data_IF_493190734102
#
_entry.id   IF_493190734102
#
_cell.length_a   1.000
_cell.length_b   1.000
_cell.length_c   1.000
_cell.angle_alpha   90.00
_cell.angle_beta   90.00
_cell.angle_gamma   90.00
#
_symmetry.space_group_name_H-M   'P 1'
#
loop_
_entity.id
_entity.type
_entity.pdbx_description
1 polymer ?
#
# COMPACT_ATOMS: atom_id res chain seq x y z
N UNK A 1 -53.85 27.67 -25.36
CA UNK A 1 -54.54 27.99 -24.15
C UNK A 1 -54.42 26.82 -23.97
N UNK A 2 -54.56 26.07 -24.43
CA UNK A 2 -54.27 23.93 -23.76
C UNK A 2 -52.99 23.98 -24.02
N UNK A 3 -52.72 24.19 -25.19
CA UNK A 3 -50.78 23.87 -25.77
C UNK A 3 -50.03 25.24 -24.76
N UNK A 4 -50.34 26.45 -24.14
CA UNK A 4 -49.37 27.14 -23.57
C UNK A 4 -49.62 26.80 -22.40
N UNK A 5 -50.50 25.95 -21.21
CA UNK A 5 -50.59 25.87 -20.03
C UNK A 5 -49.49 24.69 -20.51
N UNK A 6 -49.54 23.67 -20.63
CA UNK A 6 -48.64 22.64 -21.14
C UNK A 6 -47.33 23.01 -20.91
N UNK A 7 -47.26 24.08 -21.92
CA UNK A 7 -45.27 24.59 -22.32
C UNK A 7 -45.18 25.34 -20.93
N UNK A 8 -46.07 25.86 -19.83
CA UNK A 8 -45.89 26.52 -18.81
C UNK A 8 -45.60 24.91 -17.70
N UNK A 9 -46.35 24.49 -17.81
CA UNK A 9 -46.16 22.80 -16.95
C UNK A 9 -44.37 22.41 -17.05
N UNK A 10 -44.31 22.57 -18.66
CA UNK A 10 -43.02 22.09 -18.80
C UNK A 10 -41.68 22.75 -18.66
N UNK A 11 -42.05 23.92 -18.23
CA UNK A 11 -41.18 24.70 -17.81
C UNK A 11 -41.06 25.20 -16.46
N UNK A 12 -41.91 24.97 -15.69
CA UNK A 12 -41.98 24.52 -14.39
C UNK A 12 -41.86 23.34 -13.62
N UNK A 13 -41.82 22.59 -14.33
CA UNK A 13 -40.83 21.19 -13.98
C UNK A 13 -39.50 21.45 -14.43
N UNK A 14 -39.03 21.84 -15.61
CA UNK A 14 -37.65 21.91 -15.90
C UNK A 14 -36.63 22.79 -14.85
N UNK A 15 -37.90 23.95 -14.33
CA UNK A 15 -37.33 24.61 -13.22
C UNK A 15 -37.15 23.56 -11.61
N UNK A 16 -38.30 23.00 -11.71
CA UNK A 16 -38.08 21.96 -10.10
C UNK A 16 -37.13 21.18 -10.39
N UNK A 17 -36.95 20.16 -11.54
CA UNK A 17 -35.76 19.51 -11.41
C UNK A 17 -33.88 20.26 -12.08
N UNK A 18 -34.52 21.69 -12.00
CA UNK A 18 -33.18 22.03 -11.73
C UNK A 18 -32.63 22.93 -10.21
N UNK A 19 -33.76 22.21 -9.95
CA UNK A 19 -33.67 22.44 -8.15
C UNK A 19 -32.92 21.60 -7.34
N UNK A 20 -33.34 20.11 -8.12
CA UNK A 20 -33.33 18.73 -7.53
C UNK A 20 -34.39 18.59 -6.96
N UNK A 21 -33.61 17.03 -6.33
CA UNK A 21 -34.88 16.71 -5.22
C UNK A 21 -35.28 17.53 -4.25
N UNK A 22 -36.42 17.69 -3.25
CA UNK A 22 -36.72 18.25 -2.23
C UNK A 22 -35.78 18.01 -1.19
N UNK A 23 -35.52 19.36 -0.32
CA UNK A 23 -34.92 18.89 0.71
C UNK A 23 -35.69 19.98 2.33
N UNK A 24 -36.84 19.77 2.24
CA UNK A 24 -36.89 21.06 2.72
C UNK A 24 -37.41 19.83 4.21
N UNK A 25 -37.49 19.76 4.42
CA UNK A 25 -37.86 19.07 5.79
C UNK A 25 -36.71 18.03 6.20
N UNK A 26 -36.64 17.38 7.73
CA UNK A 26 -35.44 16.12 7.76
C UNK A 26 -35.64 15.09 7.34
N UNK A 27 -36.88 14.50 7.07
CA UNK A 27 -37.30 13.36 6.41
C UNK A 27 -36.44 13.14 4.88
N UNK A 28 -36.55 14.59 3.97
CA UNK A 28 -36.43 14.56 3.13
C UNK A 28 -34.86 14.33 2.90
N UNK A 29 -34.33 15.74 3.58
CA UNK A 29 -32.87 15.72 3.57
C UNK A 29 -32.28 14.06 4.13
N UNK A 30 -32.51 13.38 5.38
CA UNK A 30 -32.16 12.26 5.62
C UNK A 30 -32.60 11.35 4.19
N UNK A 31 -33.14 11.13 3.61
CA UNK A 31 -33.37 10.27 2.23
C UNK A 31 -32.40 10.83 1.00
N UNK A 32 -32.66 11.91 0.94
CA UNK A 32 -31.77 12.44 -0.05
C UNK A 32 -29.97 12.05 0.27
N UNK A 33 -29.49 12.67 1.63
CA UNK A 33 -28.18 11.76 2.03
C UNK A 33 -28.48 10.31 2.15
N UNK A 34 -29.20 9.66 2.37
CA UNK A 34 -28.92 8.17 2.07
C UNK A 34 -28.96 7.91 1.02
N UNK A 35 -29.32 8.34 0.24
CA UNK A 35 -29.15 7.90 -1.48
C UNK A 35 -27.96 8.39 -1.92
N UNK A 36 -27.09 9.43 -1.42
CA UNK A 36 -26.14 9.75 -2.04
C UNK A 36 -25.20 8.47 -1.78
N UNK A 37 -25.16 8.27 -0.02
CA UNK A 37 -24.61 7.20 1.00
C UNK A 37 -24.43 5.89 0.40
N UNK A 38 -25.79 6.00 -0.56
CA UNK A 38 -25.92 4.18 -1.28
C UNK A 38 -25.12 4.28 -2.55
N UNK A 39 -25.24 5.75 -3.54
CA UNK A 39 -24.39 5.44 -4.49
C UNK A 39 -22.76 5.16 -4.17
N UNK A 40 -22.69 6.33 -3.26
CA UNK A 40 -20.91 6.36 -2.96
C UNK A 40 -20.87 4.95 -2.97
N UNK A 41 -21.10 4.07 -1.49
CA UNK A 41 -21.00 2.54 -1.30
C UNK A 41 -20.81 2.00 -2.28
N UNK A 42 -21.99 1.86 -3.56
CA UNK A 42 -22.02 1.02 -4.56
C UNK A 42 -20.49 1.16 -5.31
N UNK A 43 -20.48 2.50 -5.79
CA UNK A 43 -18.72 2.94 -6.70
C UNK A 43 -17.64 2.43 -5.71
N UNK A 44 -17.66 2.85 -4.75
CA UNK A 44 -16.63 1.94 -3.30
C UNK A 44 -16.25 0.49 -3.57
N UNK A 45 -17.71 -0.07 -3.21
CA UNK A 45 -17.67 -1.99 -4.30
C UNK A 45 -16.89 -2.16 -5.36
N UNK A 46 -17.95 -1.47 -6.48
CA UNK A 46 -17.19 -1.56 -7.76
C UNK A 46 -15.77 -1.21 -7.86
N UNK A 47 -15.27 0.08 -7.12
CA UNK A 47 -13.57 0.15 -7.17
C UNK A 47 -12.48 -0.88 -6.56
N UNK A 48 -13.42 -1.11 -5.34
CA UNK A 48 -12.64 -2.70 -4.53
C UNK A 48 -12.47 -3.72 -5.42
N UNK A 49 -13.87 -4.54 -6.02
CA UNK A 49 -13.60 -5.40 -6.75
C UNK A 49 -13.38 -5.17 -7.74
N UNK A 50 -12.51 -4.26 -8.87
CA UNK A 50 -11.84 -4.03 -9.86
C UNK A 50 -13.31 -4.14 -11.11
N UNK A 51 -14.43 -3.87 -10.61
CA UNK A 51 -15.52 -4.18 -11.58
C UNK A 51 -15.73 -2.46 -12.11
N UNK A 52 -15.19 -2.14 -13.05
CA UNK A 52 -15.01 -0.88 -13.62
C UNK A 52 -15.62 -0.92 -14.74
N UNK A 53 -16.90 -1.77 -15.29
CA UNK A 53 -18.26 -1.60 -15.92
C UNK A 53 -18.60 -1.30 -15.60
N UNK A 54 -19.11 -1.62 -14.48
CA UNK A 54 -20.46 -0.93 -13.22
C UNK A 54 -20.64 0.35 -13.69
N UNK A 55 -20.17 1.44 -13.78
CA UNK A 55 -20.30 2.88 -13.78
C UNK A 55 -19.50 3.38 -14.78
N UNK A 56 -20.29 4.18 -15.30
CA UNK A 56 -18.73 5.50 -16.57
C UNK A 56 -18.05 6.09 -15.54
N UNK A 57 -18.12 6.52 -14.28
CA UNK A 57 -16.92 7.18 -13.46
C UNK A 57 -15.84 6.83 -13.54
N UNK A 58 -15.60 5.25 -13.63
CA UNK A 58 -14.44 4.69 -13.84
C UNK A 58 -13.61 5.06 -15.17
N UNK A 59 -14.44 5.69 -16.36
CA UNK A 59 -13.62 5.60 -17.76
C UNK A 59 -12.59 7.01 -17.25
N UNK A 60 -12.74 7.38 -15.91
CA UNK A 60 -11.06 7.97 -15.18
C UNK A 60 -10.58 6.94 -14.28
N UNK A 61 -8.94 7.00 -14.92
CA UNK A 61 -8.66 5.71 -14.25
C UNK A 61 -8.29 6.17 -13.29
N UNK A 62 -7.82 7.36 -12.74
CA UNK A 62 -7.41 7.61 -11.23
C UNK A 62 -8.76 7.14 -10.38
N UNK A 63 -10.01 6.91 -10.72
CA UNK A 63 -11.00 6.16 -9.82
C UNK A 63 -11.15 4.69 -9.69
N UNK A 64 -10.16 4.25 -10.76
CA UNK A 64 -10.06 2.41 -10.50
C UNK A 64 -8.55 1.90 -9.08
N UNK A 65 -9.23 2.42 -8.20
CA UNK A 65 -8.93 2.04 -6.75
C UNK A 65 -8.02 1.73 -6.19
N UNK A 66 -8.42 -0.32 -6.28
CA UNK A 66 -7.44 -1.15 -6.20
C UNK A 66 -6.56 -1.63 -7.35
N UNK A 67 -6.66 -0.72 -8.52
CA UNK A 67 -5.75 -0.84 -9.27
C UNK A 67 -4.41 0.03 -9.29
N UNK A 68 -4.84 1.21 -8.77
CA UNK A 68 -3.62 2.10 -8.48
C UNK A 68 -3.33 1.92 -7.08
N UNK A 69 -4.01 0.92 -5.83
CA UNK A 69 -3.24 0.43 -4.56
C UNK A 69 -2.18 -0.52 -5.23
N UNK A 70 -2.59 -1.85 -6.02
CA UNK A 70 -2.21 -2.22 -6.26
C UNK A 70 -0.64 -2.10 -6.97
N UNK A 71 -0.73 -1.43 -8.04
CA UNK A 71 0.41 -0.83 -9.00
C UNK A 71 1.34 0.08 -7.76
N UNK A 72 1.07 0.70 -6.88
CA UNK A 72 1.45 1.10 -5.69
C UNK A 72 2.37 0.09 -4.87
N UNK A 73 2.11 -1.09 -4.69
CA UNK A 73 2.25 -2.18 -3.34
C UNK A 73 3.15 -2.65 -4.36
N UNK A 74 3.11 -2.98 -5.96
CA UNK A 74 3.90 -3.62 -6.55
C UNK A 74 5.57 -2.78 -6.54
N UNK A 75 5.40 -1.54 -6.29
CA UNK A 75 6.26 -0.82 -6.75
C UNK A 75 6.96 -0.43 -5.30
N UNK A 76 6.11 -0.67 -4.47
CA UNK A 76 6.63 -0.29 -3.03
C UNK A 76 7.71 -1.65 -2.50
N UNK A 77 6.63 -3.30 -3.12
CA UNK A 77 7.88 -4.45 -2.75
C UNK A 77 9.15 -4.33 -3.71
N UNK A 78 9.21 -4.17 -4.85
CA UNK A 78 10.27 -3.88 -5.82
C UNK A 78 11.54 -2.92 -4.94
N UNK A 79 10.71 -1.52 -4.67
CA UNK A 79 11.94 -0.48 -4.04
C UNK A 79 12.29 -1.26 -2.62
N UNK A 80 11.62 -1.60 -1.91
CA UNK A 80 12.18 -2.35 -0.61
C UNK A 80 13.08 -3.54 -0.57
N UNK A 81 12.97 -4.53 -1.70
CA UNK A 81 13.82 -5.41 -1.84
C UNK A 81 14.93 -4.80 -2.16
N UNK A 82 15.16 -3.92 -3.37
CA UNK A 82 16.08 -3.73 -3.49
C UNK A 82 17.01 -2.53 -2.59
N UNK A 83 16.15 -1.87 -2.07
CA UNK A 83 16.78 -0.51 -1.03
C UNK A 83 16.20 -0.57 0.42
N UNK A 84 15.66 -1.48 0.92
CA UNK A 84 15.56 -1.28 2.26
C UNK A 84 16.53 -1.60 3.38
N UNK A 85 17.67 -2.13 2.74
CA UNK A 85 19.05 -2.76 3.52
C UNK A 85 19.79 -1.70 3.43
N UNK A 86 20.22 -1.03 4.27
CA UNK A 86 21.20 -0.36 4.56
C UNK A 86 22.63 -0.77 3.89
N UNK A 87 22.99 -1.67 4.14
CA UNK A 87 24.38 -2.57 3.14
C UNK A 87 23.90 -4.06 2.61
N UNK A 88 25.18 -3.56 1.41
CA UNK A 88 24.65 -5.04 0.51
C UNK A 88 25.21 -6.20 1.62
N UNK A 89 24.49 -7.23 1.12
CA UNK A 89 25.30 -8.55 1.33
C UNK A 89 26.17 -8.61 0.72
N UNK A 90 27.54 -9.70 0.52
CA UNK A 90 28.13 -10.16 -0.40
C UNK A 90 27.45 -11.45 -0.54
N UNK A 91 27.60 -11.77 -2.60
CA UNK A 91 27.41 -12.75 -2.76
C UNK A 91 28.44 -13.45 -2.77
N UNK A 92 28.48 -14.95 -2.71
CA UNK A 92 29.40 -16.05 -2.80
C UNK A 92 30.11 -15.53 -3.81
N UNK A 93 31.59 -15.92 -4.32
CA UNK A 93 32.33 -15.65 -5.66
C UNK A 93 31.82 -16.64 -6.52
N UNK A 94 31.44 -16.52 -7.59
CA UNK A 94 30.33 -17.43 -8.55
C UNK A 94 31.34 -18.74 -8.80
N UNK A 95 30.28 -19.83 -8.29
CA UNK A 95 30.92 -20.80 -8.43
C UNK A 95 30.07 -21.33 -9.74
N UNK A 96 31.03 -21.93 -10.78
CA UNK A 96 30.38 -22.42 -12.00
C UNK A 96 29.41 -23.63 -11.57
N UNK A 97 27.61 -22.95 -12.06
CA UNK A 97 26.45 -23.83 -12.48
C UNK A 97 27.24 -25.15 -12.53
N UNK A 98 26.62 -26.48 -12.21
CA UNK A 98 27.19 -27.63 -12.35
C UNK A 98 25.87 -27.74 -13.36
N UNK A 99 26.22 -27.99 -14.75
CA UNK A 99 25.49 -28.47 -15.67
C UNK A 99 24.32 -29.61 -15.37
N UNK A 100 22.84 -29.27 -15.71
CA UNK A 100 22.28 -30.20 -15.35
C UNK A 100 21.74 -30.44 -13.91
N UNK A 101 20.57 -29.88 -13.47
CA UNK A 101 19.88 -30.59 -12.42
C UNK A 101 18.63 -28.87 -12.63
N UNK A 102 17.72 -29.68 -13.01
CA UNK A 102 16.17 -28.88 -12.87
C UNK A 102 15.70 -29.39 -11.58
N UNK A 103 16.52 -28.47 -10.16
CA UNK A 103 16.06 -28.47 -8.97
C UNK A 103 14.95 -27.34 -8.74
N UNK A 104 13.98 -27.42 -9.10
CA UNK A 104 13.09 -26.79 -9.05
C UNK A 104 12.66 -25.99 -7.27
N UNK A 105 13.72 -25.32 -6.96
CA UNK A 105 13.95 -24.58 -5.36
C UNK A 105 13.21 -23.19 -5.44
N UNK A 106 11.95 -22.85 -5.47
CA UNK A 106 11.49 -21.59 -5.85
C UNK A 106 12.28 -20.61 -4.58
N UNK A 107 13.43 -20.29 -5.10
CA UNK A 107 13.64 -18.97 -4.44
C UNK A 107 14.80 -18.18 -5.16
N UNK A 108 14.00 -17.66 -5.96
CA UNK A 108 14.01 -16.54 -6.30
C UNK A 108 13.82 -14.87 -5.54
N UNK A 109 14.51 -15.05 -4.62
CA UNK A 109 14.74 -13.99 -4.01
C UNK A 109 16.40 -13.47 -3.22
N UNK A 110 17.28 -14.07 -4.16
CA UNK A 110 18.69 -13.32 -4.29
C UNK A 110 19.30 -13.34 -5.41
N UNK A 111 19.23 -11.86 -6.21
CA UNK A 111 20.37 -12.29 -7.22
C UNK A 111 20.23 -12.34 -8.53
N UNK A 112 18.76 -12.43 -9.33
CA UNK A 112 18.28 -12.83 -10.45
C UNK A 112 18.91 -11.59 -11.70
N UNK A 113 20.52 -11.94 -11.78
CA UNK A 113 20.47 -10.88 -13.62
C UNK A 113 20.99 -12.28 -13.75
N UNK A 114 20.39 -12.41 -14.90
CA UNK A 114 20.66 -12.05 -16.34
C UNK A 114 20.09 -12.70 -17.66
N UNK A 115 19.00 -12.65 -17.36
CA UNK A 115 17.70 -13.18 -18.34
C UNK A 115 16.61 -12.63 -18.30
N UNK A 116 16.04 -13.09 -17.31
CA UNK A 116 14.33 -12.27 -16.90
C UNK A 116 14.09 -11.12 -16.32
N UNK A 117 15.51 -10.22 -16.16
CA UNK A 117 15.26 -8.95 -15.48
C UNK A 117 14.54 -8.02 -16.64
N UNK A 118 15.20 -8.28 -17.38
CA UNK A 118 14.65 -7.00 -18.42
C UNK A 118 12.80 -6.75 -18.31
N UNK A 119 12.46 -7.61 -18.64
CA UNK A 119 10.83 -7.82 -18.98
C UNK A 119 9.78 -7.02 -17.04
N UNK A 120 10.69 -7.82 -16.33
CA UNK A 120 10.06 -6.98 -15.08
C UNK A 120 10.83 -5.95 -14.61
N UNK A 121 11.64 -5.38 -14.98
CA UNK A 121 12.08 -4.46 -14.81
C UNK A 121 11.54 -3.36 -15.65
N UNK A 122 11.20 -3.48 -16.48
CA UNK A 122 10.61 -2.52 -18.14
C UNK A 122 8.73 -2.30 -17.03
N UNK A 123 8.47 -3.47 -16.89
CA UNK A 123 7.11 -3.20 -16.12
C UNK A 123 7.10 -2.25 -14.69
N UNK A 124 8.03 -2.52 -13.97
CA UNK A 124 8.28 -2.14 -12.74
C UNK A 124 8.25 -0.12 -13.09
N UNK A 125 9.21 -0.05 -14.26
CA UNK A 125 9.24 1.23 -15.20
C UNK A 125 7.81 2.04 -15.27
N UNK A 126 6.91 1.26 -16.38
CA UNK A 126 5.80 1.14 -16.19
C UNK A 126 4.94 1.98 -15.75
N UNK A 127 4.67 1.10 -14.37
CA UNK A 127 3.77 1.15 -13.08
C UNK A 127 4.67 2.85 -12.54
N UNK A 128 6.10 2.50 -12.87
CA UNK A 128 6.70 3.89 -12.01
C UNK A 128 6.23 5.41 -12.74
N UNK A 129 5.77 5.61 -13.59
CA UNK A 129 5.20 6.45 -15.19
C UNK A 129 4.23 6.67 -14.24
N UNK A 130 3.01 5.74 -14.43
CA UNK A 130 1.84 5.47 -13.77
C UNK A 130 1.24 6.39 -12.40
N UNK A 131 2.35 5.92 -11.45
CA UNK A 131 2.57 6.84 -10.22
C UNK A 131 2.80 8.03 -10.29
N UNK A 132 3.74 8.37 -11.44
CA UNK A 132 4.24 9.78 -11.46
C UNK A 132 3.35 10.59 -12.08
N UNK A 133 2.76 10.09 -12.92
CA UNK A 133 1.59 11.00 -14.03
C UNK A 133 0.42 11.14 -12.92
N UNK A 134 -0.12 10.78 -12.21
CA UNK A 134 -1.15 11.13 -10.87
C UNK A 134 -0.50 11.83 -10.02
N UNK A 135 0.64 12.22 -10.00
CA UNK A 135 0.83 13.25 -8.80
C UNK A 135 0.77 12.65 -7.55
N UNK A 136 0.52 11.53 -6.95
CA UNK A 136 0.48 10.76 -5.91
C UNK A 136 1.97 11.18 -4.92
N UNK A 137 3.13 11.38 -5.36
CA UNK A 137 4.28 11.28 -4.84
C UNK A 137 3.92 12.78 -3.85
N UNK A 138 3.80 13.85 -4.44
CA UNK A 138 3.91 15.06 -3.58
C UNK A 138 2.74 15.36 -2.80
N UNK A 139 1.14 15.25 -3.82
CA UNK A 139 -0.15 15.63 -3.37
C UNK A 139 -0.37 16.67 -3.77
N UNK A 140 -1.46 17.23 -3.74
CA UNK A 140 -1.87 18.66 -3.98
C UNK A 140 -1.56 19.60 -3.01
N UNK A 141 -1.59 20.97 -2.45
CA UNK A 141 -1.76 21.84 -2.06
C UNK A 141 -2.66 21.63 -1.00
N UNK A 142 -3.51 21.43 -1.63
CA UNK A 142 -5.32 21.32 -0.49
C UNK A 142 -5.27 20.31 0.38
N UNK A 143 -4.41 19.06 -0.29
CA UNK A 143 -5.04 17.41 0.13
C UNK A 143 -3.43 17.70 1.14
N UNK A 144 -2.57 18.15 1.32
CA UNK A 144 -1.57 18.66 1.96
C UNK A 144 -2.05 19.05 3.72
N UNK A 145 -3.16 20.33 3.11
CA UNK A 145 -3.82 21.14 3.94
C UNK A 145 -4.71 20.47 4.90
N UNK A 146 -5.60 19.25 4.14
CA UNK A 146 -6.86 18.65 4.13
C UNK A 146 -6.01 17.81 5.72
N UNK A 147 -5.05 16.63 5.31
CA UNK A 147 -4.26 15.82 5.92
C UNK A 147 -3.18 16.28 6.85
N UNK A 148 -2.37 17.50 6.94
CA UNK A 148 -1.63 18.13 7.94
C UNK A 148 -0.53 17.05 8.11
N UNK A 149 -0.20 16.91 9.04
CA UNK A 149 0.64 15.92 9.56
C UNK A 149 0.29 14.45 9.40
N UNK A 150 -0.54 14.17 9.37
CA UNK A 150 -0.61 12.56 8.24
C UNK A 150 0.24 12.30 7.57
N UNK A 151 0.29 13.09 6.86
CA UNK A 151 1.41 13.07 5.18
C UNK A 151 2.80 13.19 5.95
N UNK A 152 3.96 12.80 6.22
CA UNK A 152 5.14 13.35 6.06
C UNK A 152 5.85 13.20 5.59
N UNK A 153 6.74 14.04 4.83
CA UNK A 153 7.87 13.53 3.66
C UNK A 153 8.96 13.17 4.36
N UNK A 154 8.63 11.52 4.22
CA UNK A 154 10.06 11.11 4.73
C UNK A 154 11.54 10.97 4.05
N UNK A 155 12.62 11.84 4.46
CA UNK A 155 13.86 12.37 3.43
C UNK A 155 14.26 11.44 2.48
N UNK A 156 14.87 11.86 1.84
CA UNK A 156 15.38 11.04 0.52
C UNK A 156 16.11 9.35 1.48
N UNK A 157 15.52 8.64 0.55
CA UNK A 157 15.90 6.97 1.10
C UNK A 157 17.41 7.09 0.23
N UNK A 158 18.39 6.75 0.85
CA UNK A 158 20.23 6.88 0.37
C UNK A 158 20.10 5.05 -0.30
N UNK A 159 20.81 4.74 -1.52
CA UNK A 159 20.80 3.63 -1.73
C UNK A 159 21.82 2.90 -0.35
N UNK A 160 21.58 1.63 -0.59
CA UNK A 160 22.67 0.62 0.10
C UNK A 160 23.98 1.63 -0.14
N UNK A 161 24.73 1.34 1.39
CA UNK A 161 26.15 1.68 1.20
C UNK A 161 26.80 0.50 1.45
N UNK A 162 28.57 0.46 1.41
CA UNK A 162 29.44 -0.60 1.42
C UNK A 162 29.08 -2.00 2.44
N UNK A 163 29.50 -2.88 1.96
CA UNK A 163 30.11 -4.34 2.97
C UNK A 163 29.03 -4.58 3.72
N UNK A 164 28.31 -5.46 4.62
CA UNK A 164 27.45 -5.69 5.49
C UNK A 164 28.54 -6.43 6.65
N UNK A 165 29.34 -7.50 6.12
CA UNK A 165 30.31 -8.07 6.77
C UNK A 165 31.31 -7.43 7.20
N UNK A 166 32.12 -6.31 6.57
CA UNK A 166 33.02 -5.31 7.24
C UNK A 166 32.23 -4.67 8.04
N UNK A 167 31.02 -4.25 8.25
CA UNK A 167 30.75 -3.33 9.35
C UNK A 167 30.30 -3.91 10.67
N UNK A 168 30.44 -5.87 10.20
CA UNK A 168 30.14 -6.85 11.08
C UNK A 168 30.97 -6.98 12.10
N UNK A 169 32.50 -7.31 11.20
CA UNK A 169 34.08 -6.92 11.57
C UNK A 169 34.43 -6.15 12.59
N UNK A 170 33.65 -4.71 11.91
CA UNK A 170 33.97 -3.45 12.61
C UNK A 170 33.35 -3.35 14.29
N UNK A 171 31.53 -3.46 14.43
CA UNK A 171 31.24 -3.80 15.53
C UNK A 171 31.41 -4.75 16.39
N UNK A 172 32.24 -6.07 15.87
CA UNK A 172 32.40 -6.72 17.05
C UNK A 172 33.74 -6.69 17.32
N UNK A 173 35.06 -5.97 16.77
CA UNK A 173 36.31 -5.45 17.11
C UNK A 173 36.00 -4.64 18.15
N UNK A 174 34.88 -3.97 18.38
CA UNK A 174 34.70 -2.72 18.95
C UNK A 174 33.77 -3.45 20.80
N UNK A 175 33.11 -4.11 20.30
CA UNK A 175 32.09 -4.54 21.89
C UNK A 175 32.30 -6.05 22.24
N UNK A 176 33.26 -6.71 21.25
CA UNK A 176 33.55 -8.35 21.50
C UNK A 176 34.15 -8.32 23.27
N UNK A 177 33.59 -9.48 23.84
CA UNK A 177 34.00 -9.89 25.10
C UNK A 177 34.88 -10.92 25.03
N UNK A 178 35.51 -11.58 26.33
CA UNK A 178 35.78 -13.12 26.52
C UNK A 178 35.26 -14.54 25.61
N UNK A 179 34.63 -14.00 24.64
CA UNK A 179 34.03 -15.04 24.24
C UNK A 179 34.46 -16.21 23.35
N UNK A 180 34.67 -17.60 23.73
CA UNK A 180 35.52 -18.79 23.22
C UNK A 180 34.62 -19.36 21.87
N UNK A 181 35.11 -18.75 21.14
CA UNK A 181 34.56 -19.13 19.55
C UNK A 181 32.94 -18.92 19.29
N UNK A 182 32.47 -18.03 19.95
CA UNK A 182 31.36 -17.86 19.91
C UNK A 182 30.84 -15.98 19.98
N UNK A 183 29.72 -15.77 19.55
CA UNK A 183 29.37 -14.25 19.91
C UNK A 183 28.20 -13.37 20.36
N UNK A 184 28.30 -12.50 20.85
CA UNK A 184 27.25 -12.22 21.92
C UNK A 184 25.89 -11.85 20.75
N UNK A 185 24.70 -12.69 21.31
CA UNK A 185 23.41 -12.16 20.85
C UNK A 185 22.89 -10.99 20.35
N UNK A 186 23.41 -9.51 20.88
CA UNK A 186 23.28 -8.72 20.94
C UNK A 186 24.03 -8.06 19.55
N UNK A 187 24.84 -8.49 18.99
CA UNK A 187 25.48 -8.89 17.36
C UNK A 187 24.44 -8.37 16.63
N UNK A 188 23.69 -9.76 16.26
CA UNK A 188 23.09 -9.86 15.48
C UNK A 188 21.54 -9.00 15.37
N UNK A 189 21.05 -9.03 16.50
CA UNK A 189 20.37 -7.88 17.32
C UNK A 189 20.99 -6.05 16.56
N UNK A 190 22.13 -5.66 16.74
CA UNK A 190 22.63 -4.21 16.73
C UNK A 190 22.42 -4.62 14.86
N UNK A 191 22.87 -6.01 13.88
CA UNK A 191 23.23 -5.62 12.84
C UNK A 191 22.19 -5.88 12.01
N UNK A 192 21.04 -6.24 12.63
CA UNK A 192 19.64 -6.62 12.00
C UNK A 192 19.19 -4.82 12.04
N UNK A 193 19.31 -4.17 13.35
CA UNK A 193 18.93 -2.68 13.56
C UNK A 193 19.61 -1.98 12.51
N UNK A 194 20.65 -2.10 11.87
CA UNK A 194 21.62 -1.15 11.19
C UNK A 194 20.68 -1.60 9.32
N UNK A 195 20.89 -3.04 9.51
CA UNK A 195 19.96 -3.03 8.32
C UNK A 195 18.84 -3.01 7.88
N UNK A 196 17.87 -2.51 8.69
CA UNK A 196 16.22 -2.46 8.62
C UNK A 196 16.70 -0.81 8.76
N UNK A 197 16.92 -0.12 8.81
CA UNK A 197 17.02 1.38 9.83
C UNK A 197 16.22 2.13 8.49
N UNK A 198 16.36 1.81 6.86
CA UNK A 198 15.84 2.51 5.78
C UNK A 198 14.03 1.75 6.39
N UNK A 199 13.45 1.31 6.58
CA UNK A 199 12.08 0.54 6.88
C UNK A 199 11.13 1.72 6.67
N UNK A 200 11.25 2.35 7.82
CA UNK A 200 10.47 3.99 8.26
C UNK A 200 10.47 4.89 6.92
N UNK A 201 11.16 4.73 6.35
CA UNK A 201 11.23 6.02 5.61
C UNK A 201 10.56 5.22 4.20
N UNK A 202 10.98 4.30 3.90
CA UNK A 202 10.18 3.81 2.34
C UNK A 202 8.95 3.29 2.81
N UNK A 203 8.41 2.76 3.74
CA UNK A 203 6.77 2.23 4.05
C UNK A 203 6.41 4.13 4.50
N UNK A 204 6.76 4.62 4.67
CA UNK A 204 6.74 5.96 4.91
C UNK A 204 6.05 6.42 3.36
N UNK A 205 6.85 6.81 2.74
CA UNK A 205 6.18 7.12 1.22
C UNK A 205 5.32 6.02 0.69
N UNK A 206 5.60 4.71 1.02
CA UNK A 206 3.96 3.96 0.08
C UNK A 206 3.04 4.28 0.98
N UNK A 207 2.63 4.44 2.26
CA UNK A 207 1.99 4.87 2.64
C UNK A 207 1.12 6.03 2.40
N UNK A 208 1.86 7.24 2.46
CA UNK A 208 1.56 8.61 1.98
C UNK A 208 0.63 8.24 0.39
N UNK A 209 1.81 7.47 -0.38
CA UNK A 209 0.83 7.43 -1.46
C UNK A 209 -0.76 7.01 -1.52
N UNK A 210 -0.56 5.74 -0.92
CA UNK A 210 -1.80 4.67 -0.66
C UNK A 210 -3.38 5.80 -0.04
N UNK A 211 -2.75 6.44 1.02
CA UNK A 211 -3.40 7.15 1.85
C UNK A 211 -4.09 8.25 0.73
N UNK A 212 -3.49 9.18 0.31
CA UNK A 212 -3.67 10.10 -0.90
C UNK A 212 -4.55 9.88 -1.82
N UNK A 213 -3.74 8.37 -2.48
CA UNK A 213 -5.18 7.37 -3.45
C UNK A 213 -6.44 7.32 -3.24
N UNK A 214 -6.34 6.78 -1.77
CA UNK A 214 -7.88 6.71 -0.98
C UNK A 214 -8.12 8.02 -0.45
N UNK A 215 -7.93 8.75 -0.58
CA UNK A 215 -8.17 10.47 -0.07
C UNK A 215 -8.91 11.05 -1.19
N UNK A 216 -8.29 10.84 -2.70
CA UNK A 216 -8.35 11.42 -3.84
C UNK A 216 -9.66 10.79 -4.25
N UNK A 217 -9.94 9.36 -4.46
CA UNK A 217 -10.93 8.70 -4.63
C UNK A 217 -12.29 9.19 -3.97
N UNK A 218 -11.79 9.16 -2.62
CA UNK A 218 -12.97 9.31 -1.90
C UNK A 218 -13.86 11.04 -2.25
N UNK A 219 -12.95 11.63 -2.38
CA UNK A 219 -13.23 13.16 -3.07
C UNK A 219 -13.60 13.58 -4.14
N UNK A 220 -13.53 12.60 -5.40
CA UNK A 220 -13.45 12.58 -6.58
C UNK A 220 -15.19 12.39 -6.39
N UNK A 221 -15.12 10.88 -6.23
CA UNK A 221 -16.86 10.30 -6.35
C UNK A 221 -17.52 11.29 -5.38
N UNK A 222 -16.95 11.93 -4.19
CA UNK A 222 -18.17 12.29 -3.92
C UNK A 222 -18.47 14.05 -4.51
N UNK A 223 -17.65 14.36 -5.23
CA UNK A 223 -17.53 15.27 -6.08
C UNK A 223 -18.55 15.24 -6.90
N UNK A 224 -18.19 14.38 -8.07
CA UNK A 224 -19.33 13.79 -8.96
C UNK A 224 -20.90 13.47 -8.48
N UNK A 225 -21.24 12.60 -7.55
CA UNK A 225 -22.52 12.17 -7.03
C UNK A 225 -23.11 13.54 -6.65
N UNK A 226 -22.58 14.67 -5.52
CA UNK A 226 -23.34 15.45 -5.66
C UNK A 226 -23.45 16.99 -6.57
N UNK A 227 -24.10 17.11 -7.10
CA UNK A 227 -24.59 17.81 -7.96
C UNK A 227 -24.30 19.72 -7.34
N UNK A 228 -24.40 19.85 -6.32
CA UNK A 228 -24.71 20.87 -5.72
C UNK A 228 -23.13 21.35 -5.10
N UNK A 229 -22.60 22.33 -5.17
CA UNK A 229 -21.33 22.47 -4.48
C UNK A 229 -21.33 22.87 -3.27
N UNK A 230 -22.35 23.79 -3.13
CA UNK A 230 -22.40 24.20 -2.11
C UNK A 230 -22.47 23.18 -0.60
N UNK A 231 -23.66 22.30 -0.96
CA UNK A 231 -23.86 21.13 -0.19
C UNK A 231 -22.47 19.75 -0.28
N UNK A 232 -22.07 19.75 -1.50
CA UNK A 232 -20.62 19.19 -1.30
C UNK A 232 -19.59 19.21 0.21
N UNK A 233 -19.72 20.71 -0.50
CA UNK A 233 -18.38 21.52 1.08
C UNK A 233 -18.56 21.21 2.28
N UNK A 234 -19.55 21.37 2.54
CA UNK A 234 -20.26 21.17 3.74
C UNK A 234 -20.29 19.54 4.37
N UNK A 235 -20.62 18.76 3.50
CA UNK A 235 -20.67 17.35 3.35
C UNK A 235 -19.03 16.49 3.70
N UNK A 236 -18.16 17.31 2.84
CA UNK A 236 -16.54 16.97 2.96
C UNK A 236 -16.16 17.37 4.26
N UNK A 237 -16.76 18.56 4.84
CA UNK A 237 -15.99 18.62 5.84
C UNK A 237 -16.50 18.20 6.84
N UNK A 238 -18.16 17.57 7.16
CA UNK A 238 -17.78 16.36 8.06
C UNK A 238 -17.46 15.00 8.09
N UNK A 239 -17.43 14.42 6.46
CA UNK A 239 -17.13 13.34 6.28
C UNK A 239 -15.25 13.59 6.79
N UNK A 240 -14.69 14.01 5.94
CA UNK A 240 -13.02 14.70 6.46
C UNK A 240 -12.82 14.31 7.70
N UNK A 241 -13.83 15.03 8.95
CA UNK A 241 -13.15 14.78 10.35
C UNK A 241 -13.31 13.23 10.73
N UNK A 242 -14.35 12.50 10.56
CA UNK A 242 -14.11 10.87 9.98
C UNK A 242 -12.92 10.05 9.43
N UNK A 243 -12.80 10.71 8.58
CA UNK A 243 -10.91 10.12 7.71
C UNK A 243 -10.05 10.08 8.53
N UNK A 244 -10.02 11.12 9.14
CA UNK A 244 -8.47 11.38 9.49
C UNK A 244 -8.28 10.37 10.58
N UNK A 245 -8.89 9.86 11.53
CA UNK A 245 -9.06 8.73 12.22
C UNK A 245 -8.21 7.51 11.85
N UNK A 246 -9.03 7.26 10.88
CA UNK A 246 -8.60 5.92 9.91
C UNK A 246 -7.13 5.98 9.25
N UNK A 247 -7.05 7.07 8.60
CA UNK A 247 -5.47 6.70 8.31
C UNK A 247 -4.42 7.26 9.43
N UNK A 248 -4.73 7.96 10.61
CA UNK A 248 -4.18 7.71 11.67
C UNK A 248 -3.73 6.02 12.07
N UNK A 249 -4.87 5.19 12.25
CA UNK A 249 -4.78 3.79 12.59
C UNK A 249 -4.00 3.30 11.51
N UNK A 250 -4.05 3.80 10.38
CA UNK A 250 -2.97 3.03 9.61
C UNK A 250 -1.82 3.34 9.96
N UNK A 251 -0.90 4.03 10.24
CA UNK A 251 0.21 4.64 10.65
C UNK A 251 0.80 4.63 11.45
N UNK A 252 -0.38 4.14 13.16
CA UNK A 252 0.21 3.49 14.49
C UNK A 252 0.43 2.23 13.53
N UNK A 253 -0.54 1.49 13.12
CA UNK A 253 -0.23 -0.18 12.91
C UNK A 253 1.18 0.28 12.19
N UNK A 254 1.74 0.81 11.44
CA UNK A 254 3.12 0.46 10.85
C UNK A 254 3.80 1.40 11.94
N UNK A 255 3.66 1.82 12.29
CA UNK A 255 4.86 1.65 14.17
C UNK A 255 5.08 1.09 14.67
N UNK A 256 3.65 0.27 15.19
CA UNK A 256 3.80 -0.90 15.84
C UNK A 256 4.50 -1.92 14.90
N UNK A 257 4.09 -2.21 13.83
CA UNK A 257 5.50 -3.28 13.02
C UNK A 257 6.64 -3.24 12.89
N UNK A 258 7.09 -1.78 12.74
CA UNK A 258 8.78 -1.18 12.61
C UNK A 258 9.13 -1.82 14.07
N UNK A 259 8.70 -0.95 15.33
CA UNK A 259 8.90 -1.47 16.41
C UNK A 259 8.77 -2.90 16.93
N UNK A 260 8.32 -3.54 16.46
CA UNK A 260 8.30 -5.01 16.84
C UNK A 260 9.54 -6.04 16.35
N UNK A 261 9.62 -5.11 14.83
CA UNK A 261 11.02 -6.27 13.92
C UNK A 261 12.24 -5.33 14.43
N UNK A 262 12.24 -4.25 14.69
CA UNK A 262 13.76 -3.56 14.81
C UNK A 262 14.05 -2.99 16.45
N UNK A 263 13.08 -3.24 17.41
CA UNK A 263 13.65 -3.50 18.68
C UNK A 263 13.71 -4.64 19.07
N UNK A 264 13.22 -5.77 19.17
CA UNK A 264 13.51 -7.15 19.54
C UNK A 264 14.45 -7.98 19.20
N UNK A 265 15.14 -8.81 19.73
CA UNK A 265 16.10 -9.96 19.36
C UNK A 265 15.36 -10.68 18.35
N UNK A 266 16.25 -10.84 16.97
CA UNK A 266 15.57 -11.42 16.13
C UNK A 266 14.79 -12.80 16.57
N UNK A 267 14.07 -12.88 16.05
CA UNK A 267 13.56 -14.84 16.69
C UNK A 267 12.34 -14.38 15.36
N UNK A 268 12.52 -16.16 15.00
CA UNK A 268 11.63 -16.63 13.88
C UNK A 268 11.27 -17.74 14.27
N UNK A 269 10.17 -18.55 14.21
CA UNK A 269 9.31 -19.39 13.82
C UNK A 269 9.39 -20.34 12.91
N UNK A 270 9.61 -19.51 11.63
CA UNK A 270 9.63 -19.85 10.38
C UNK A 270 10.70 -20.99 10.13
N UNK A 271 10.56 -22.31 9.70
CA UNK A 271 11.16 -23.52 9.64
C UNK A 271 12.25 -23.27 8.47
N UNK A 272 12.17 -22.51 7.30
CA UNK A 272 12.90 -22.06 6.16
C UNK A 272 14.39 -21.55 6.78
N UNK A 273 14.46 -20.85 8.01
CA UNK A 273 15.13 -20.01 8.52
C UNK A 273 16.79 -21.01 8.48
N UNK A 274 16.38 -22.21 9.35
CA UNK A 274 17.32 -23.35 9.40
C UNK A 274 17.70 -23.93 7.87
N UNK A 275 16.96 -24.19 6.85
CA UNK A 275 17.36 -24.28 5.49
C UNK A 275 18.43 -23.68 4.88
N UNK A 276 17.97 -21.97 4.91
CA UNK A 276 18.65 -21.09 4.21
C UNK A 276 19.84 -20.86 4.56
N UNK A 277 19.71 -20.90 5.67
CA UNK A 277 21.40 -20.94 6.76
C UNK A 277 22.03 -22.29 6.65
N UNK A 278 21.92 -23.09 6.27
CA UNK A 278 22.18 -24.82 6.17
C UNK A 278 22.87 -24.35 4.50
N UNK A 279 21.71 -23.84 4.00
CA UNK A 279 22.29 -24.10 1.92
C UNK A 279 23.26 -22.69 2.45
N UNK A 280 23.43 -21.54 2.86
CA UNK A 280 24.54 -20.77 2.71
C UNK A 280 25.79 -20.96 2.82
N UNK A 281 25.53 -21.48 4.40
CA UNK A 281 26.65 -22.59 4.31
C UNK A 281 27.54 -23.26 3.93
N UNK A 282 26.38 -24.23 3.47
CA UNK A 282 27.09 -24.99 2.11
C UNK A 282 27.56 -24.78 1.19
N UNK A 283 27.15 -23.67 0.46
CA UNK A 283 27.48 -22.53 -0.96
C UNK A 283 28.99 -22.03 -0.05
N UNK A 284 29.43 -21.82 0.72
CA UNK A 284 30.35 -21.19 1.30
C UNK A 284 31.23 -22.27 1.46
N UNK A 285 31.07 -23.54 1.99
CA UNK A 285 32.21 -24.54 1.98
C UNK A 285 32.28 -25.18 0.94
N UNK A 286 31.40 -25.13 -0.05
CA UNK A 286 31.43 -26.32 -1.62
C UNK A 286 32.95 -24.43 -2.48
N UNK A 287 32.18 -23.20 -2.04
CA UNK A 287 33.10 -22.17 -2.71
C UNK A 287 34.36 -22.77 -2.38
N UNK A 288 35.26 -22.72 -0.95
CA UNK A 288 36.40 -22.64 -0.55
C UNK A 288 36.87 -24.39 -0.83
N UNK A 289 36.09 -25.44 -1.15
CA UNK A 289 36.36 -26.61 -1.34
C UNK A 289 36.73 -27.02 -2.57
N UNK A 290 36.57 -25.74 -3.53
CA UNK A 290 35.91 -25.61 -5.03
C UNK A 290 37.87 -25.80 -5.38
N UNK A 291 38.53 -25.26 -5.24
CA UNK A 291 39.81 -24.62 -4.89
C UNK A 291 40.64 -25.81 -5.14
N UNK A 292 40.55 -26.77 -4.03
CA UNK A 292 41.07 -27.95 -3.43
C UNK A 292 40.22 -29.12 -4.84
N UNK A 293 39.10 -28.89 -5.05
CA UNK A 293 38.67 -30.14 -6.46
C UNK A 293 39.23 -30.16 -7.99
N UNK A 294 39.43 -31.75 -7.64
CA UNK A 294 39.90 -31.99 -9.56
C UNK A 294 38.52 -32.67 -10.09
N UNK A 295 38.93 -32.01 -11.19
CA UNK A 295 38.18 -32.20 -12.42
C UNK A 295 38.94 -33.41 -12.65
N UNK A 296 37.48 -34.21 -13.07
CA UNK A 296 37.50 -35.59 -13.94
C UNK A 296 36.30 -35.52 -15.08
N UNK A 297 37.01 -36.02 -16.18
CA UNK A 297 36.12 -35.55 -17.01
C UNK A 297 35.92 -37.33 -17.91
N UNK A 298 36.30 -37.99 -17.06
CA UNK A 298 36.56 -39.46 -17.55
C UNK A 298 35.48 -40.61 -17.16
N UNK A 299 34.59 -40.58 -16.00
CA UNK A 299 33.82 -41.12 -15.45
C UNK A 299 32.05 -41.38 -16.31
N UNK A 300 31.55 -40.31 -16.29
CA UNK A 300 30.32 -40.41 -17.03
C UNK A 300 30.10 -39.43 -17.66
N UNK A 301 31.14 -38.92 -18.79
CA UNK A 301 30.51 -37.87 -19.95
C UNK A 301 30.92 -36.38 -19.49
N UNK A 302 30.20 -36.34 -18.60
CA UNK A 302 30.27 -34.61 -17.86
C UNK A 302 30.55 -34.92 -16.77
N UNK A 303 31.38 -33.19 -16.45
CA UNK A 303 32.78 -32.90 -15.82
C UNK A 303 32.12 -32.74 -14.31
N UNK A 304 33.20 -33.55 -13.68
CA UNK A 304 32.39 -34.07 -12.15
C UNK A 304 34.00 -32.98 -11.49
N UNK A 305 33.63 -32.64 -10.32
CA UNK A 305 34.09 -32.08 -9.01
C UNK A 305 35.10 -33.34 -8.30
N UNK A 306 35.81 -33.63 -8.03
CA UNK A 306 36.19 -34.84 -6.77
C UNK A 306 37.14 -33.90 -5.79
N UNK A 307 36.53 -34.29 -4.28
CA UNK A 307 37.43 -33.05 -3.62
C UNK A 307 38.03 -34.25 -2.67
N UNK A 308 38.80 -34.87 -2.14
CA UNK A 308 39.58 -35.76 -1.38
C UNK A 308 39.13 -35.28 0.41
N UNK A 309 38.81 -36.22 1.27
CA UNK A 309 38.05 -36.47 2.77
C UNK A 309 39.24 -35.65 3.50
N UNK A 310 40.39 -35.80 3.05
CA UNK A 310 41.25 -35.39 3.86
C UNK A 310 41.92 -33.80 3.23
N UNK A 311 40.95 -33.34 2.39
CA UNK A 311 41.32 -31.98 2.21
C UNK A 311 40.85 -30.93 3.17
N UNK A 312 38.77 -31.73 3.37
CA UNK A 312 38.22 -31.14 4.52
C UNK A 312 38.16 -30.31 5.17
N UNK A 313 39.40 -31.01 6.04
CA UNK A 313 39.45 -30.58 7.50
C UNK A 313 40.71 -29.29 7.10
N UNK A 314 41.41 -28.92 5.88
CA UNK A 314 42.46 -27.94 5.78
C UNK A 314 41.78 -26.89 5.53
N UNK A 315 40.68 -26.76 4.87
CA UNK A 315 39.46 -25.61 4.34
C UNK A 315 38.77 -25.03 5.43
N UNK A 316 38.98 -25.57 7.14
CA UNK A 316 38.54 -24.93 8.06
C UNK A 316 39.39 -24.96 8.72
N UNK A 317 40.68 -24.87 8.88
CA UNK A 317 41.59 -24.09 9.97
C UNK A 317 42.38 -23.35 9.73
N UNK A 318 41.97 -22.60 8.45
CA UNK A 318 42.58 -21.25 8.51
C UNK A 318 42.10 -19.96 8.66
N UNK A 319 41.23 -19.85 9.67
CA UNK A 319 40.20 -18.65 10.10
C UNK A 319 40.79 -18.30 11.08
N UNK A 320 40.61 -17.18 11.53
CA UNK A 320 40.65 -16.55 12.39
C UNK A 320 39.60 -16.51 13.44
N UNK A 321 39.31 -16.39 14.30
CA UNK A 321 38.35 -16.51 15.01
C UNK A 321 37.27 -15.24 14.94
N UNK A 322 38.11 -13.97 14.50
CA UNK A 322 37.34 -12.86 13.96
C UNK A 322 36.57 -12.98 12.66
N UNK A 323 37.20 -13.67 11.55
CA UNK A 323 36.91 -14.18 10.37
C UNK A 323 35.56 -15.00 10.60
N UNK A 324 36.29 -16.33 10.94
CA UNK A 324 34.70 -17.14 11.57
C UNK A 324 33.45 -16.46 12.04
N UNK A 325 33.29 -15.77 13.07
CA UNK A 325 32.41 -14.80 13.87
C UNK A 325 31.82 -13.98 12.52
N UNK A 326 32.33 -13.10 11.76
CA UNK A 326 31.78 -12.46 11.19
C UNK A 326 30.99 -13.04 10.13
N UNK A 327 31.42 -14.48 9.88
CA UNK A 327 30.78 -15.07 8.01
C UNK A 327 29.62 -15.54 9.21
N UNK A 328 29.43 -16.56 10.39
CA UNK A 328 28.42 -16.67 11.50
C UNK A 328 27.29 -16.09 11.08
N UNK A 329 27.90 -14.56 11.83
CA UNK A 329 26.70 -13.44 11.83
C UNK A 329 26.30 -12.96 10.51
N UNK A 330 27.33 -12.97 9.49
CA UNK A 330 26.30 -12.82 8.21
C UNK A 330 25.66 -13.45 7.57
N UNK A 331 25.88 -14.80 7.70
CA UNK A 331 24.75 -15.47 7.52
C UNK A 331 23.46 -15.70 8.48
N UNK A 332 23.50 -15.83 9.50
CA UNK A 332 22.46 -15.68 10.39
C UNK A 332 21.35 -14.64 9.70
N UNK A 333 22.17 -13.54 9.55
CA UNK A 333 21.28 -12.05 9.43
C UNK A 333 20.87 -12.21 7.94
N UNK A 334 21.53 -12.62 7.23
CA UNK A 334 20.37 -12.72 6.10
C UNK A 334 19.93 -14.09 5.83
N UNK A 335 19.79 -14.96 6.32
CA UNK A 335 18.73 -15.76 6.32
C UNK A 335 17.54 -15.55 7.26
N UNK A 336 17.94 -14.15 8.06
CA UNK A 336 16.87 -13.77 9.12
C UNK A 336 15.95 -12.78 8.41
N UNK A 337 17.20 -12.07 7.74
CA UNK A 337 16.47 -10.72 7.12
C UNK A 337 15.79 -10.97 5.69
N UNK A 338 15.82 -11.38 4.93
CA UNK A 338 15.14 -12.37 4.18
C UNK A 338 13.64 -12.43 4.43
N UNK A 339 13.45 -13.80 5.30
CA UNK A 339 11.99 -13.85 6.02
C UNK A 339 11.37 -12.46 6.74
N UNK A 340 11.86 -11.75 7.52
CA UNK A 340 11.77 -11.08 8.38
C UNK A 340 11.19 -9.80 7.16
N UNK A 341 11.56 -9.64 6.31
CA UNK A 341 11.88 -8.57 5.05
C UNK A 341 10.25 -9.43 4.70
N UNK A 342 10.44 -9.88 3.98
CA UNK A 342 8.98 -10.46 3.51
C UNK A 342 7.66 -10.68 4.37
N UNK A 343 7.91 -11.01 5.47
CA UNK A 343 6.84 -11.03 6.47
C UNK A 343 6.27 -9.91 6.51
N UNK A 344 7.60 -8.40 6.85
CA UNK A 344 7.20 -7.16 6.86
C UNK A 344 6.25 -7.04 6.05
N UNK A 345 6.74 -6.76 4.52
CA UNK A 345 5.79 -6.32 3.25
C UNK A 345 4.42 -6.82 3.23
N UNK A 346 4.39 -8.43 3.43
CA UNK A 346 3.23 -8.41 3.68
C UNK A 346 1.95 -7.94 5.00
N UNK A 347 2.78 -8.10 6.10
CA UNK A 347 1.72 -7.53 7.33
C UNK A 347 1.57 -5.70 7.29
N UNK A 348 2.60 -5.09 6.21
CA UNK A 348 1.91 -3.58 5.87
C UNK A 348 1.15 -3.88 4.78
N UNK A 349 0.96 -4.40 3.49
CA UNK A 349 -0.19 -4.61 2.97
C UNK A 349 -1.47 -5.12 3.50
N UNK A 350 -1.64 -6.25 4.50
CA UNK A 350 -2.58 -7.05 5.07
C UNK A 350 -3.32 -5.95 6.26
N UNK A 351 -2.12 -5.64 6.94
CA UNK A 351 -2.60 -4.99 8.31
C UNK A 351 -2.82 -3.25 7.83
N UNK A 352 -1.95 -2.85 7.61
CA UNK A 352 -1.83 -1.20 7.26
C UNK A 352 -3.08 -0.80 6.29
N UNK A 353 -2.56 -1.70 5.27
CA UNK A 353 -3.38 -1.30 4.10
C UNK A 353 -5.12 -1.88 3.61
N UNK A 354 -4.65 -3.22 3.47
CA UNK A 354 -5.83 -3.76 3.11
C UNK A 354 -7.09 -4.03 4.21
N UNK A 355 -6.48 -3.97 5.21
CA UNK A 355 -7.71 -3.86 6.47
C UNK A 355 -7.85 -2.34 7.58
N UNK A 356 -6.90 -1.15 7.39
CA UNK A 356 -7.39 -0.28 7.68
C UNK A 356 -7.61 1.10 6.84
N UNK A 357 -7.32 0.87 5.52
CA UNK A 357 -7.34 1.64 4.26
C UNK A 357 -8.59 1.21 3.60
N UNK A 358 -8.37 -0.14 3.21
CA UNK A 358 -9.49 -0.66 2.21
C UNK A 358 -10.66 -1.18 2.95
N UNK A 359 -10.42 -2.41 3.71
CA UNK A 359 -11.61 -3.35 3.72
C UNK A 359 -12.60 -2.95 5.54
N UNK A 360 -11.65 -2.53 6.18
CA UNK A 360 -11.61 -3.11 7.87
C UNK A 360 -13.21 -2.56 8.19
N UNK A 361 -13.57 -2.17 9.42
CA UNK A 361 -14.71 -1.42 9.59
C UNK A 361 -14.61 0.11 10.18
N UNK A 362 -13.03 0.30 10.50
CA UNK A 362 -12.92 1.74 10.60
C UNK A 362 -12.11 2.39 8.61
N UNK A 363 -12.24 1.51 7.99
CA UNK A 363 -11.84 2.35 6.62
C UNK A 363 -12.39 3.24 6.70
N UNK A 364 -11.60 4.52 5.88
CA UNK A 364 -11.70 5.80 5.65
C UNK A 364 -12.90 5.52 4.32
N UNK A 365 -12.73 4.90 3.44
CA UNK A 365 -14.12 4.14 2.40
C UNK A 365 -15.30 3.68 3.37
N UNK A 366 -15.68 3.58 4.67
CA UNK A 366 -16.36 3.25 5.29
C UNK A 366 -17.29 4.62 6.43
N UNK A 367 -16.36 5.33 6.16
CA UNK A 367 -17.09 7.04 6.96
C UNK A 367 -18.44 7.29 6.46
N UNK A 368 -18.58 7.35 5.25
CA UNK A 368 -19.68 7.29 4.73
C UNK A 368 -20.22 6.81 4.09
N UNK A 369 -21.87 6.15 4.86
CA UNK A 369 -22.30 5.32 4.78
C UNK A 369 -24.46 5.60 5.10
N UNK A 370 -25.14 4.62 5.07
CA UNK A 370 -26.48 4.85 5.01
C UNK A 370 -26.66 4.96 6.48
N UNK A 371 -25.95 4.18 7.40
CA UNK A 371 -26.41 4.11 8.91
C UNK A 371 -25.52 5.38 9.38
N UNK A 372 -24.57 5.79 8.84
CA UNK A 372 -24.14 7.08 9.54
C UNK A 372 -24.91 8.30 9.36
N UNK A 373 -25.52 8.23 8.20
CA UNK A 373 -27.24 9.35 7.90
C UNK A 373 -28.02 9.10 8.64
N UNK A 374 -28.08 7.94 9.09
CA UNK A 374 -29.54 7.64 10.04
C UNK A 374 -29.02 7.88 11.54
N UNK A 375 -27.92 7.95 11.41
CA UNK A 375 -27.00 8.62 13.29
C UNK A 375 -27.50 10.41 13.09
N UNK A 376 -27.14 10.89 12.08
CA UNK A 376 -27.61 11.96 12.30
C UNK A 376 -28.98 13.00 12.57
N UNK A 377 -28.61 14.08 12.94
CA UNK A 377 -29.44 14.93 14.07
C UNK A 377 -30.54 15.41 13.08
N UNK A 378 -31.05 16.81 13.92
CA UNK A 378 -31.92 17.19 13.42
C UNK A 378 -30.95 18.51 12.55
N UNK A 379 -29.86 18.75 13.50
CA UNK A 379 -29.39 19.95 13.62
C UNK A 379 -28.19 20.29 12.15
N UNK A 380 -27.50 18.95 12.17
CA UNK A 380 -26.67 18.37 10.97
C UNK A 380 -27.49 17.88 9.95
N UNK A 381 -28.70 17.29 9.82
CA UNK A 381 -29.32 17.62 8.32
C UNK A 381 -29.48 18.67 8.15
N UNK A 382 -30.12 19.38 8.77
CA UNK A 382 -30.04 20.91 8.58
C UNK A 382 -28.88 21.58 7.52
N UNK A 383 -27.78 21.69 8.51
CA UNK A 383 -26.37 22.28 8.33
C UNK A 383 -25.92 21.56 7.20
N UNK A 384 -26.07 20.28 7.11
CA UNK A 384 -25.45 19.76 5.60
C UNK A 384 -26.32 19.77 4.48
N UNK A 385 -27.16 19.39 4.25
CA UNK A 385 -28.45 19.18 3.32
C UNK A 385 -29.55 19.91 3.19
N UNK A 386 -29.44 20.84 4.39
CA UNK A 386 -30.54 22.20 4.61
C UNK A 386 -30.62 23.04 3.43
N UNK A 387 -32.00 23.58 2.31
CA UNK A 387 -32.18 24.71 1.51
C UNK A 387 -31.59 25.53 2.29
N UNK A 388 -31.56 26.50 1.33
CA UNK A 388 -31.52 28.05 1.71
C UNK A 388 -32.89 28.42 1.72
N UNK A 389 -33.04 29.55 2.44
CA UNK A 389 -34.62 30.12 2.75
C UNK A 389 -35.03 30.59 1.35
N UNK A 390 -34.18 31.05 0.56
CA UNK A 390 -34.72 31.32 -0.52
C UNK A 390 -34.95 30.17 -1.77
N UNK A 391 -34.26 29.05 -1.56
CA UNK A 391 -34.30 27.48 -2.32
C UNK A 391 -35.88 27.53 -1.88
N UNK A 392 -36.13 27.26 -0.66
CA UNK A 392 -37.19 26.73 0.05
C UNK A 392 -37.92 27.42 -0.81
N UNK A 393 -38.11 28.46 -0.45
CA UNK A 393 -39.64 29.78 -0.92
C UNK A 393 -39.82 29.62 -2.48
N UNK A 394 -38.69 29.62 -3.57
CA UNK A 394 -38.37 29.31 -4.87
C UNK A 394 -39.19 27.94 -4.72
N UNK A 395 -38.90 26.58 -4.19
CA UNK A 395 -39.54 25.60 -4.85
C UNK A 395 -41.29 25.31 -4.50
N UNK A 396 -41.64 26.40 -3.01
CA UNK A 396 -42.95 26.20 -2.79
C UNK A 396 -43.75 27.40 -3.85
N UNK A 397 -42.92 28.44 -4.24
CA UNK A 397 -43.61 29.06 -5.25
C UNK A 397 -43.75 28.39 -6.87
N UNK A 398 -43.10 27.69 -7.37
CA UNK A 398 -42.63 26.22 -8.53
C UNK A 398 -44.17 25.23 -8.09
N UNK A 399 -44.14 24.63 -7.08
CA UNK A 399 -45.02 23.80 -6.64
C UNK A 399 -46.26 24.29 -6.61
N UNK A 400 -46.94 25.08 -6.19
CA UNK A 400 -48.07 26.08 -5.91
C UNK A 400 -48.12 26.33 -7.40
N UNK A 401 -47.29 27.27 -8.70
CA UNK A 401 -47.83 27.24 -9.40
C UNK A 401 -48.17 25.65 -10.43
N UNK A 402 -47.37 24.86 -10.38
CA UNK A 402 -47.69 23.60 -11.27
C UNK A 402 -49.00 23.02 -11.19
N UNK A 403 -49.62 22.98 -9.29
CA UNK A 403 -50.63 22.84 -8.82
C UNK A 403 -51.90 23.28 -9.58
N UNK A 404 -51.89 24.83 -9.38
CA UNK A 404 -52.61 25.59 -10.09
C UNK A 404 -53.00 25.67 -11.67
N UNK A 405 -51.68 24.93 -12.09
CA UNK A 405 -51.71 24.55 -13.53
C UNK A 405 -52.53 23.55 -13.90
N UNK A 406 -52.04 22.54 -13.52
CA UNK A 406 -52.64 21.32 -13.45
C UNK A 406 -54.36 21.34 -12.77
N UNK A 407 -55.12 21.93 -12.09
CA UNK A 407 -55.82 22.37 -11.93
C UNK A 407 -56.51 23.26 -12.87
N UNK A 408 -56.49 24.08 -13.57
CA UNK A 408 -56.86 25.45 -14.88
C UNK A 408 -56.47 24.19 -16.09
N UNK A 409 -55.81 23.41 -15.50
CA UNK A 409 -56.07 22.17 -17.10
C UNK A 409 -56.92 21.14 -16.88
N UNK A 410 -57.25 20.63 -16.07
CA UNK A 410 -58.95 20.00 -15.32
C UNK A 410 -59.60 20.61 -15.70
N UNK A 411 -60.05 22.03 -15.39
CA UNK A 411 -61.48 22.26 -15.74
C UNK A 411 -61.88 22.60 -17.12
N UNK A 412 -60.10 22.77 -17.96
CA UNK A 412 -60.29 22.91 -19.11
C UNK A 412 -60.65 21.51 -19.91
N UNK A 413 -60.89 20.61 -19.20
CA UNK A 413 -60.76 18.86 -19.72
C UNK A 413 -62.11 18.43 -19.35
N UNK A 414 -62.69 19.07 -18.46
CA UNK A 414 -64.10 18.75 -18.21
C UNK A 414 -65.55 19.27 -19.42
N UNK A 415 -66.22 18.56 -19.88
CA UNK A 415 -66.98 18.99 -21.02
C UNK A 415 -68.09 19.93 -20.90
#
# INVERSE_FOLDING_TARGET
MMADIDQQLKSCNDKLDELGPPRQNHREQRTFLSRIAGQFQSHVRSALSADYNASTIFANEDLRLITQVVNITELFCYEFHKRAHSRNFETPRHIPRFADEDWDSEDKSNGAEEKDGSAFHLHIQLIQELVNISNIDRGTEQELIELGNIITSPGGVSVPGDNMAEWIKGVYLRSRGLDLGTFNAHLVSAAFAEQSRKWKAITGNYMNRVILTVHRFIKVILSKICRDQEMYQKLWREILTGLLPGYRRALEQVELLIHVDQQKQPYTLNKRFNESLAEMKGERLMGSLYGTARKDTKQYGEIQYMVNLRDIPGVTKAQSNAEYLQQEVHDILRAYYSLARDRYIDNIFQLAVNYHLLHGAGSPLKVFTQDWVLGLDNGDLDRIAGESKATKRNRSRIKKMISDLEKALNILKEP
#
